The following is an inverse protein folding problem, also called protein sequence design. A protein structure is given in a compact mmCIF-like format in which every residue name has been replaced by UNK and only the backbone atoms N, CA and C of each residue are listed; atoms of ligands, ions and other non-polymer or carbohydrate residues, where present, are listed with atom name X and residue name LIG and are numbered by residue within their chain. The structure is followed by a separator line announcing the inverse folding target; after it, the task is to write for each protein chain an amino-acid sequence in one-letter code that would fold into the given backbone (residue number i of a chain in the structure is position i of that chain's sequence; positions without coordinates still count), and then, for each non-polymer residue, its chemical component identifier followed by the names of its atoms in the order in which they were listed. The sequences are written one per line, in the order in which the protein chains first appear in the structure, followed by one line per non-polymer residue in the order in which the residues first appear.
data_IF_629102621358
#
_entry.id   IF_629102621358
#
_cell.length_a   1.000
_cell.length_b   1.000
_cell.length_c   1.000
_cell.angle_alpha   90.00
_cell.angle_beta   90.00
_cell.angle_gamma   90.00
#
_symmetry.space_group_name_H-M   'P 1'
#
loop_
_entity.id
_entity.type
_entity.pdbx_description
1 polymer ?
#
# COMPACT_ATOMS: atom_id res chain seq x y z
N UNK A 1 -7.44 13.36 -16.06
CA UNK A 1 -7.19 12.88 -14.51
C UNK A 1 -8.99 12.28 -13.90
N UNK A 2 -9.08 10.82 -14.03
CA UNK A 2 -10.18 10.41 -13.59
C UNK A 2 -10.87 11.39 -12.24
N UNK A 3 -12.23 11.26 -12.37
CA UNK A 3 -12.91 12.09 -11.09
C UNK A 3 -13.02 11.39 -9.77
N UNK A 4 -13.20 11.71 -8.97
CA UNK A 4 -13.21 10.98 -7.80
C UNK A 4 -14.14 9.59 -7.78
N UNK A 5 -15.29 10.28 -8.39
CA UNK A 5 -16.79 9.26 -8.84
C UNK A 5 -16.10 8.43 -9.41
N UNK A 6 -15.47 8.60 -10.79
CA UNK A 6 -14.74 7.57 -11.82
C UNK A 6 -13.99 6.37 -10.97
N UNK A 7 -12.97 6.97 -9.84
CA UNK A 7 -12.19 5.57 -9.61
C UNK A 7 -13.29 5.02 -8.14
N UNK A 8 -14.52 5.65 -8.05
CA UNK A 8 -15.37 5.00 -6.99
C UNK A 8 -16.22 4.19 -7.81
N UNK A 9 -16.52 3.98 -9.12
CA UNK A 9 -17.38 3.60 -9.87
C UNK A 9 -16.23 2.45 -10.54
N UNK A 10 -15.14 2.67 -10.75
CA UNK A 10 -14.07 1.54 -11.43
C UNK A 10 -13.56 0.40 -10.13
N UNK A 11 -13.84 1.01 -8.61
CA UNK A 11 -13.57 -0.42 -7.36
C UNK A 11 -15.17 -1.16 -7.24
N UNK A 12 -16.27 -0.13 -7.49
CA UNK A 12 -17.39 -1.21 -7.33
C UNK A 12 -17.72 -2.10 -8.55
N UNK A 13 -17.60 -1.71 -9.58
CA UNK A 13 -17.31 -2.37 -10.90
C UNK A 13 -16.47 -3.46 -10.73
N UNK A 14 -15.01 -3.61 -10.14
CA UNK A 14 -14.10 -4.92 -10.07
C UNK A 14 -14.92 -5.22 -8.62
N UNK A 15 -15.00 -5.05 -7.48
CA UNK A 15 -15.82 -5.98 -6.85
C UNK A 15 -16.74 -6.96 -7.40
N UNK A 16 -17.66 -6.43 -7.58
CA UNK A 16 -18.56 -6.74 -8.57
C UNK A 16 -18.66 -8.24 -9.25
N UNK A 17 -17.20 -8.47 -10.12
CA UNK A 17 -16.32 -9.07 -10.56
C UNK A 17 -15.90 -10.76 -9.73
N UNK A 18 -16.24 -9.95 -8.02
CA UNK A 18 -15.41 -11.61 -7.23
C UNK A 18 -13.92 -11.73 -7.71
N UNK A 19 -12.80 -11.16 -7.79
CA UNK A 19 -11.71 -10.66 -7.58
C UNK A 19 -10.99 -11.41 -6.51
N UNK A 20 -10.12 -12.67 -7.14
CA UNK A 20 -9.29 -13.12 -5.56
C UNK A 20 -8.62 -12.34 -4.77
N UNK A 21 -8.14 -11.08 -5.57
CA UNK A 21 -8.20 -9.86 -4.69
C UNK A 21 -7.34 -8.62 -5.47
N UNK A 22 -7.71 -7.19 -4.75
CA UNK A 22 -7.74 -6.16 -5.76
C UNK A 22 -6.63 -5.50 -5.66
N UNK A 23 -5.72 -5.00 -6.48
CA UNK A 23 -4.43 -3.88 -5.84
C UNK A 23 -4.16 -3.30 -6.81
N UNK A 24 -3.67 -1.75 -6.44
CA UNK A 24 -3.41 -0.69 -7.14
C UNK A 24 -1.96 -0.25 -7.08
N UNK A 25 -1.49 0.26 -8.24
CA UNK A 25 0.17 0.89 -8.16
C UNK A 25 -0.40 2.36 -7.70
N UNK A 26 -0.07 2.75 -6.71
CA UNK A 26 -0.51 4.08 -6.14
C UNK A 26 0.55 5.38 -6.39
N UNK A 27 1.87 4.76 -7.05
CA UNK A 27 2.56 5.41 -7.33
C UNK A 27 2.64 5.70 -9.25
N UNK A 28 3.46 6.92 -10.09
CA UNK A 28 3.06 7.34 -10.89
C UNK A 28 3.71 6.37 -11.75
N UNK A 29 3.17 5.53 -12.74
CA UNK A 29 4.05 5.14 -13.77
C UNK A 29 4.14 5.73 -15.26
N UNK A 30 5.67 5.60 -15.70
CA UNK A 30 6.03 5.63 -17.21
C UNK A 30 5.15 5.94 -18.06
N UNK A 31 4.13 6.89 -18.58
CA UNK A 31 2.86 6.87 -20.02
C UNK A 31 3.12 6.04 -21.08
N UNK A 32 4.77 5.42 -21.57
CA UNK A 32 4.46 4.73 -22.24
C UNK A 32 4.48 3.25 -21.93
N UNK A 33 4.65 2.83 -20.53
CA UNK A 33 4.68 1.07 -20.23
C UNK A 33 2.92 1.23 -19.70
N UNK A 34 2.52 2.35 -19.55
CA UNK A 34 0.82 2.61 -19.56
C UNK A 34 0.08 1.89 -20.57
N UNK A 35 0.65 1.89 -21.75
CA UNK A 35 0.24 1.25 -22.90
C UNK A 35 -0.50 -0.19 -22.78
N UNK A 36 0.60 -0.84 -22.07
CA UNK A 36 0.23 -2.55 -22.04
C UNK A 36 -1.43 -2.41 -20.66
N UNK A 37 -1.50 -0.95 -19.83
CA UNK A 37 -2.26 -1.68 -18.85
C UNK A 37 -2.92 -0.32 -18.42
N UNK A 38 -3.77 0.35 -19.02
CA UNK A 38 -4.09 1.84 -19.01
C UNK A 38 -4.42 2.12 -17.12
N UNK A 39 -4.25 3.35 -17.02
CA UNK A 39 -4.34 3.97 -15.90
C UNK A 39 -5.85 3.75 -15.39
N UNK A 40 -6.47 3.44 -14.50
CA UNK A 40 -7.80 3.71 -14.10
C UNK A 40 -8.69 2.50 -14.47
N UNK A 41 -8.11 1.71 -15.00
CA UNK A 41 -8.89 0.27 -15.55
C UNK A 41 -8.20 -1.44 -14.75
N UNK A 42 -8.68 -1.86 -14.75
CA UNK A 42 -8.66 -3.37 -14.09
C UNK A 42 -8.23 -4.28 -15.13
N UNK A 43 -6.90 -4.62 -14.57
CA UNK A 43 -6.30 -5.91 -15.53
C UNK A 43 -5.83 -6.97 -14.78
N UNK A 44 -5.96 -8.73 -15.33
CA UNK A 44 -5.43 -9.28 -14.77
C UNK A 44 -4.31 -9.31 -13.89
N UNK A 45 -3.70 -9.61 -13.13
CA UNK A 45 -2.49 -9.50 -13.01
C UNK A 45 -1.81 -10.95 -13.08
N UNK A 46 -0.94 -11.24 -14.12
CA UNK A 46 -0.27 -12.49 -14.48
C UNK A 46 1.09 -12.15 -13.03
N UNK A 47 1.87 -13.60 -13.00
CA UNK A 47 2.91 -13.23 -12.43
C UNK A 47 4.05 -13.48 -13.44
N UNK A 48 4.78 -12.18 -13.43
CA UNK A 48 5.76 -11.93 -14.09
C UNK A 48 5.53 -10.92 -15.38
N UNK A 49 4.03 -10.85 -15.36
CA UNK A 49 3.97 -9.40 -16.24
C UNK A 49 3.49 -8.39 -15.81
N UNK A 50 4.16 -8.01 -14.52
CA UNK A 50 3.89 -6.98 -13.29
C UNK A 50 4.88 -5.85 -13.92
N UNK A 51 4.14 -4.45 -13.60
CA UNK A 51 5.42 -3.37 -13.36
C UNK A 51 6.43 -3.37 -12.82
N UNK A 52 7.95 -2.74 -13.24
CA UNK A 52 8.95 -2.95 -12.59
C UNK A 52 9.32 -1.79 -11.95
N UNK A 53 10.23 -1.63 -11.02
CA UNK A 53 10.82 -0.40 -10.37
C UNK A 53 11.05 0.96 -11.40
N UNK A 54 11.47 0.70 -12.70
CA UNK A 54 12.30 1.01 -14.08
C UNK A 54 10.92 1.92 -14.57
N UNK A 55 9.67 0.92 -13.97
CA UNK A 55 8.26 1.58 -14.98
C UNK A 55 7.82 2.67 -14.06
N UNK A 56 8.17 2.89 -12.80
CA UNK A 56 7.66 4.01 -11.87
C UNK A 56 8.34 5.04 -12.17
N UNK A 57 7.91 6.51 -12.94
CA UNK A 57 8.43 7.69 -12.85
C UNK A 57 8.36 8.35 -11.59
N UNK A 58 7.49 8.26 -10.61
CA UNK A 58 7.74 9.18 -9.23
C UNK A 58 6.60 8.33 -8.49
N UNK A 59 7.15 8.76 -7.11
CA UNK A 59 6.70 8.48 -5.85
C UNK A 59 5.75 9.20 -5.61
N UNK A 60 4.79 8.83 -5.41
CA UNK A 60 3.27 9.43 -4.81
C UNK A 60 3.53 9.70 -3.12
N UNK A 61 3.77 8.54 -2.27
CA UNK A 61 3.80 8.33 -1.21
C UNK A 61 5.06 7.54 -0.36
N UNK A 62 5.12 7.48 0.39
CA UNK A 62 5.84 6.26 1.25
C UNK A 62 4.95 5.32 1.78
N UNK A 63 4.71 4.28 1.59
CA UNK A 63 3.96 3.10 1.81
C UNK A 63 4.68 2.22 2.96
N UNK A 64 3.85 2.05 4.28
CA UNK A 64 4.34 1.36 4.92
C UNK A 64 2.76 0.33 5.58
N UNK A 65 3.19 -1.01 5.98
CA UNK A 65 2.22 -1.98 5.83
C UNK A 65 2.68 -2.62 7.30
N UNK A 66 1.81 -2.85 8.03
CA UNK A 66 2.21 -3.36 9.61
C UNK A 66 1.21 -4.88 9.44
N UNK A 67 1.84 -6.05 9.66
CA UNK A 67 1.13 -7.21 8.95
C UNK A 67 1.12 -7.89 10.37
N UNK A 68 0.25 -8.67 10.98
CA UNK A 68 0.20 -9.86 12.02
C UNK A 68 1.08 -11.13 11.72
N UNK A 69 2.06 -11.48 12.42
CA UNK A 69 2.58 -12.65 12.16
C UNK A 69 1.60 -14.02 12.02
N UNK A 70 0.27 -14.25 12.53
CA UNK A 70 -0.40 -14.99 12.62
C UNK A 70 -1.98 -14.28 12.27
N UNK A 71 -2.78 -15.15 11.46
CA UNK A 71 -4.06 -14.90 11.17
C UNK A 71 -5.47 -14.91 11.94
N UNK A 72 -5.44 -14.26 13.60
CA UNK A 72 -5.95 -14.46 14.74
C UNK A 72 -6.54 -12.92 15.08
N UNK A 73 -7.21 -13.13 15.33
CA UNK A 73 -8.19 -11.59 16.22
C UNK A 73 -7.87 -10.77 17.08
N UNK A 74 -6.80 -11.65 17.80
CA UNK A 74 -5.60 -10.98 18.73
C UNK A 74 -4.60 -10.14 17.91
N UNK A 75 -3.86 -11.47 17.49
CA UNK A 75 -2.42 -10.53 16.19
C UNK A 75 -3.04 -10.03 15.57
N UNK A 76 -4.03 -9.60 14.74
CA UNK A 76 -4.56 -8.51 13.75
C UNK A 76 -4.51 -7.34 15.00
N UNK A 77 -5.72 -7.30 16.30
CA UNK A 77 -5.72 -6.43 16.92
C UNK A 77 -4.08 -5.64 17.46
N UNK A 78 -3.26 -6.43 17.68
CA UNK A 78 -1.84 -6.00 17.33
C UNK A 78 -1.22 -5.04 16.97
N UNK A 79 -1.46 -5.88 15.35
CA UNK A 79 -0.96 -5.18 14.40
C UNK A 79 -1.49 -4.00 13.89
N UNK A 80 -3.15 -4.02 14.20
CA UNK A 80 -3.41 -2.30 14.41
C UNK A 80 -2.80 -1.76 15.26
N UNK A 81 -3.43 -2.00 16.45
CA UNK A 81 -1.99 -1.09 17.50
C UNK A 81 -0.55 -0.82 17.45
N UNK A 82 0.04 -1.43 16.48
CA UNK A 82 1.08 -1.34 16.83
C UNK A 82 1.47 -0.15 14.87
N UNK A 83 0.27 0.10 14.44
CA UNK A 83 0.29 0.89 12.96
C UNK A 83 -0.03 2.34 13.77
N UNK A 84 -1.22 1.99 14.85
CA UNK A 84 -1.27 2.99 15.52
C UNK A 84 -0.32 3.53 16.26
N UNK A 85 0.47 3.04 17.00
CA UNK A 85 2.03 3.52 17.45
C UNK A 85 3.12 4.23 16.49
N UNK A 86 2.75 3.42 15.37
CA UNK A 86 3.70 4.27 14.17
C UNK A 86 2.87 5.62 13.34
N UNK A 87 1.89 5.76 13.42
CA UNK A 87 0.98 6.58 13.34
C UNK A 87 1.31 7.85 14.17
N UNK A 88 1.43 7.60 15.07
CA UNK A 88 1.64 8.72 16.18
C UNK A 88 2.58 9.21 16.68
N UNK A 89 3.60 8.30 16.09
CA UNK A 89 5.28 8.67 15.54
C UNK A 89 5.62 9.67 14.49
N UNK A 90 4.19 9.11 13.47
CA UNK A 90 4.73 9.88 12.21
C UNK A 90 4.48 11.52 12.18
N UNK A 91 3.15 11.51 12.70
CA UNK A 91 2.68 12.58 13.24
C UNK A 91 3.44 13.75 14.00
N UNK A 92 4.36 12.96 14.48
CA UNK A 92 5.21 14.13 15.24
C UNK A 92 5.99 14.68 14.50
N UNK A 93 6.42 14.61 13.17
CA UNK A 93 7.48 14.47 11.57
C UNK A 93 6.59 15.14 10.81
N UNK A 94 5.35 14.74 10.27
CA UNK A 94 4.87 15.07 9.37
C UNK A 94 3.72 15.52 9.62
N UNK A 95 3.11 17.16 8.43
CA UNK A 95 1.60 16.74 9.18
C UNK A 95 0.39 15.56 8.60
N UNK A 96 -0.57 15.54 9.93
CA UNK A 96 -1.29 14.50 10.10
C UNK A 96 -2.10 14.72 8.53
N UNK A 97 -2.37 15.97 8.04
CA UNK A 97 -3.45 15.95 6.75
C UNK A 97 -2.23 15.33 5.56
N UNK A 98 -1.09 14.59 5.59
CA UNK A 98 -0.12 13.72 4.77
C UNK A 98 -0.11 12.60 4.64
N UNK A 99 -0.73 12.18 5.82
CA UNK A 99 -0.65 10.77 6.28
C UNK A 99 -2.67 9.87 5.97
N UNK A 100 -2.37 8.93 5.10
CA UNK A 100 -3.59 8.07 4.99
C UNK A 100 -3.41 7.17 5.51
N UNK A 101 -4.36 6.04 6.30
CA UNK A 101 -4.21 4.66 6.73
C UNK A 101 -5.74 4.14 6.44
N UNK A 102 -5.37 3.19 6.26
CA UNK A 102 -6.34 2.37 5.79
C UNK A 102 -6.13 0.55 6.02
N UNK A 103 -7.18 -0.57 6.66
CA UNK A 103 -7.04 -1.28 7.19
C UNK A 103 -6.24 -2.35 6.02
N UNK A 104 -5.52 -3.17 5.85
CA UNK A 104 -4.78 -3.83 5.00
C UNK A 104 -5.25 -5.21 4.83
N UNK A 105 -6.24 -5.59 6.15
CA UNK A 105 -6.81 -6.95 6.02
C UNK A 105 -5.93 -7.84 6.59
N UNK A 106 -5.02 -7.74 6.89
CA UNK A 106 -3.84 -8.70 8.19
C UNK A 106 -3.30 -7.96 8.71
N UNK A 107 -3.71 -6.57 8.62
CA UNK A 107 -3.31 -5.76 10.00
C UNK A 107 -3.50 -4.50 8.94
N UNK A 108 -2.68 -3.49 9.18
CA UNK A 108 -3.04 -1.90 8.88
C UNK A 108 -1.84 -1.03 8.08
N UNK A 109 -2.15 -0.61 6.90
CA UNK A 109 -1.13 0.00 5.95
C UNK A 109 -1.12 1.85 6.05
N UNK A 110 -0.12 2.61 6.03
CA UNK A 110 -0.16 3.66 5.97
C UNK A 110 0.37 4.29 4.86
N UNK A 111 0.21 4.98 4.71
CA UNK A 111 0.60 6.71 3.41
C UNK A 111 1.10 7.49 3.99
N UNK A 112 2.54 8.25 3.69
CA UNK A 112 3.09 9.68 4.00
C UNK A 112 3.28 9.75 2.76
N UNK A 113 2.19 11.00 2.09
CA UNK A 113 1.83 11.69 1.00
C UNK A 113 3.58 12.07 0.67
N UNK A 114 3.76 12.11 -0.58
CA UNK A 114 5.48 12.91 -1.25
C UNK A 114 4.69 14.06 -2.31
N UNK A 115 5.56 15.10 -2.51
CA UNK A 115 5.44 16.21 -3.73
C UNK A 115 5.36 15.12 -4.80
N UNK A 116 4.75 14.33 -5.39
CA UNK A 116 5.33 13.73 -6.44
C UNK A 116 6.59 13.30 -7.19
N UNK A 117 7.28 13.17 -5.98
CA UNK A 117 8.64 13.22 -5.98
C UNK A 117 9.23 12.13 -7.27
N UNK A 118 10.15 12.47 -8.11
CA UNK A 118 10.82 11.57 -9.26
C UNK A 118 11.21 9.87 -8.76
N UNK A 119 11.00 9.29 -9.37
CA UNK A 119 11.66 8.39 -8.88
C UNK A 119 13.43 7.93 -9.15
N UNK A 120 14.11 8.26 -8.27
CA UNK A 120 15.70 8.16 -8.43
C UNK A 120 16.55 7.55 -7.31
N UNK A 121 17.48 7.27 -6.88
CA UNK A 121 18.47 7.10 -6.20
C UNK A 121 18.53 7.37 -4.82
N UNK A 122 18.53 8.63 -4.80
CA UNK A 122 18.66 9.37 -3.75
C UNK A 122 17.11 10.15 -2.73
N UNK A 123 16.53 9.01 -3.79
CA UNK A 123 14.48 8.77 -3.00
C UNK A 123 14.29 7.57 -2.36
N UNK A 124 15.07 6.84 -3.76
CA UNK A 124 14.80 5.40 -3.30
C UNK A 124 15.74 4.83 -2.13
N UNK A 125 16.87 5.32 -1.20
CA UNK A 125 17.41 5.44 -0.57
C UNK A 125 17.01 5.62 0.71
N UNK A 126 16.60 6.56 0.88
CA UNK A 126 15.86 7.08 2.17
C UNK A 126 14.96 6.63 2.51
N UNK A 127 13.49 5.94 1.43
CA UNK A 127 12.25 5.81 2.02
C UNK A 127 12.77 3.69 2.22
N UNK A 128 13.42 3.31 1.83
CA UNK A 128 14.28 2.33 2.24
C UNK A 128 14.81 2.05 3.62
N UNK A 129 15.36 3.05 3.87
CA UNK A 129 16.02 3.38 5.21
C UNK A 129 14.82 4.11 6.29
N UNK A 130 13.71 4.94 5.84
CA UNK A 130 12.72 5.05 6.93
C UNK A 130 12.05 3.60 6.97
N UNK A 131 11.69 2.84 6.14
CA UNK A 131 11.06 1.53 6.52
C UNK A 131 11.79 0.83 7.16
N UNK A 132 12.99 0.64 7.21
CA UNK A 132 13.81 -0.24 7.59
C UNK A 132 14.16 0.55 9.54
N UNK A 133 13.95 1.45 9.36
CA UNK A 133 14.13 1.92 10.79
C UNK A 133 12.60 1.72 11.68
N UNK A 134 11.50 1.98 10.78
CA UNK A 134 10.34 1.44 11.44
C UNK A 134 9.75 -0.31 11.79
N UNK A 135 10.58 -1.05 10.64
CA UNK A 135 10.77 -1.87 11.17
C UNK A 135 11.53 -2.24 12.33
N UNK A 136 12.55 -1.67 12.55
CA UNK A 136 13.28 -1.69 13.83
C UNK A 136 12.89 -1.37 15.03
N UNK A 137 12.28 -0.38 14.95
CA UNK A 137 11.39 0.47 15.96
C UNK A 137 9.80 -0.36 16.68
N UNK A 138 9.28 -0.63 15.79
CA UNK A 138 7.93 -1.15 16.26
C UNK A 138 7.65 -2.82 15.68
N UNK A 139 8.21 -3.18 14.89
CA UNK A 139 8.03 -4.73 14.76
C UNK A 139 8.46 -5.16 15.93
N UNK A 140 7.58 -6.93 16.47
CA UNK A 140 7.77 -7.47 17.07
C UNK A 140 7.82 -9.03 17.25
N UNK A 141 7.83 -9.81 18.13
CA UNK A 141 7.10 -11.39 17.63
C UNK A 141 6.16 -11.76 16.58
N UNK A 142 5.06 -10.50 17.60
CA UNK A 142 3.67 -10.75 16.87
C UNK A 142 3.44 -9.68 15.39
N UNK A 143 3.33 -8.63 15.44
CA UNK A 143 3.27 -7.84 13.80
C UNK A 143 4.82 -7.82 13.36
N UNK A 144 4.93 -7.18 11.95
CA UNK A 144 5.94 -6.70 11.38
C UNK A 144 5.23 -5.62 10.53
N UNK A 145 6.58 -4.76 10.51
CA UNK A 145 6.67 -4.03 9.14
C UNK A 145 6.74 -4.22 8.12
N UNK A 146 6.24 -4.46 7.07
CA UNK A 146 7.02 -5.46 5.79
C UNK A 146 7.84 -4.53 5.11
N UNK A 147 9.23 -4.97 5.06
CA UNK A 147 10.23 -3.63 5.04
C UNK A 147 10.04 -3.77 3.44
N UNK A 148 9.91 -5.42 2.83
CA UNK A 148 9.62 -5.24 0.97
C UNK A 148 8.48 -3.68 0.31
N UNK A 149 8.08 -3.23 1.36
CA UNK A 149 6.86 -2.66 0.81
C UNK A 149 7.78 -1.18 0.16
N UNK A 150 8.65 -0.42 0.55
CA UNK A 150 9.87 -0.05 0.07
C UNK A 150 10.22 0.04 -1.42
N UNK A 151 9.48 -0.66 -2.18
CA UNK A 151 9.95 -0.54 -3.25
C UNK A 151 9.08 0.22 -4.27
N UNK A 152 9.36 0.69 -5.78
CA UNK A 152 8.59 1.96 -6.40
C UNK A 152 7.52 1.62 -6.94
N UNK A 153 7.46 -0.17 -7.42
CA UNK A 153 6.53 -0.80 -7.92
C UNK A 153 5.55 -1.40 -7.02
N UNK A 154 6.04 -1.45 -5.73
CA UNK A 154 4.80 -2.07 -4.63
C UNK A 154 3.22 -1.60 -5.07
N UNK A 155 2.83 -3.12 -5.24
CA UNK A 155 1.44 -2.68 -4.81
C UNK A 155 0.93 -2.33 -3.50
N UNK A 156 -0.25 -1.85 -3.36
CA UNK A 156 -1.13 -1.75 -2.17
C UNK A 156 -2.49 -2.39 -2.24
N UNK A 157 -3.32 -2.79 -1.34
CA UNK A 157 -4.70 -3.17 -1.77
C UNK A 157 -5.27 -2.39 -1.87
N UNK A 158 -6.63 -2.58 -2.57
CA UNK A 158 -7.37 -1.52 -3.06
C UNK A 158 -8.38 -1.33 -1.89
N UNK A 159 -8.02 -0.32 -1.27
CA UNK A 159 -8.88 0.22 -0.04
C UNK A 159 -9.99 0.30 -0.72
N UNK A 160 -11.43 -0.19 -0.08
CA UNK A 160 -12.82 -0.06 -0.53
C UNK A 160 -13.05 -1.10 -1.28
N UNK A 161 -11.93 -2.47 -2.10
CA UNK A 161 -12.73 -3.48 -2.15
C UNK A 161 -12.67 -4.92 -0.91
N UNK A 162 -13.38 -6.08 -1.11
CA UNK A 162 -13.47 -6.92 0.32
C UNK A 162 -11.87 -7.61 -0.23
N UNK A 163 -11.09 -7.77 0.77
CA UNK A 163 -9.67 -8.63 0.66
C UNK A 163 -10.39 -9.88 0.57
N UNK A 164 -9.85 -10.65 -0.21
CA UNK A 164 -10.46 -12.04 -0.86
C UNK A 164 -9.27 -12.95 -0.63
N UNK A 165 -7.92 -12.31 -0.55
CA UNK A 165 -6.61 -13.05 -0.09
C UNK A 165 -5.79 -12.32 1.35
N UNK A 166 -6.17 -14.10 2.06
CA UNK A 166 -5.74 -13.87 3.51
C UNK A 166 -7.29 -15.20 4.30
N UNK A 167 -6.89 -14.69 5.39
CA UNK A 167 -7.73 -15.73 6.38
C UNK A 167 -9.05 -15.38 6.22
N UNK A 168 -10.25 -16.07 5.33
CA UNK A 168 -11.63 -15.72 5.76
C UNK A 168 -12.24 -15.49 6.78
N UNK A 169 -12.97 -14.67 6.47
CA UNK A 169 -13.64 -14.31 7.80
C UNK A 169 -13.61 -12.96 8.84
N UNK A 170 -13.07 -11.73 7.90
CA UNK A 170 -12.34 -10.47 8.81
C UNK A 170 -13.35 -9.72 7.77
N UNK A 171 -14.50 -9.36 9.19
CA UNK A 171 -15.40 -8.10 8.91
C UNK A 171 -14.52 -6.76 8.94
N UNK A 172 -14.53 -6.01 7.70
CA UNK A 172 -13.96 -4.34 7.82
C UNK A 172 -15.09 -3.71 8.83
#
# INVERSE_FOLDING_TARGET
MSSLEDAIGALEHEEGREPVGSYVLFNAVDPAVATRAASGSWHPAKRGESTTDRDVRARRAVYIDVDAERATDEALGHAVAKATDTLAWLEERVPSAAIGAGHSGNGASLFVALDHLPERPDLARPVKTLVAGLDHRFSDARAKVDRRVSDAKRLCPAFGTTKRKGAAGISV
#
